data_IF_968084594340
#
_entry.id   IF_968084594340
#
_cell.length_a   1.000
_cell.length_b   1.000
_cell.length_c   1.000
_cell.angle_alpha   90.00
_cell.angle_beta   90.00
_cell.angle_gamma   90.00
#
_symmetry.space_group_name_H-M   'P 1'
#
loop_
_entity.id
_entity.type
_entity.pdbx_description
1 polymer ?
#
# COMPACT_ATOMS: atom_id res chain seq x y z
N UNK A 1 3.12 -6.04 -3.60
CA UNK A 1 3.21 -5.46 -2.38
C UNK A 1 2.80 -3.91 -2.75
N UNK A 2 2.47 -2.79 -3.43
CA UNK A 2 2.58 -1.77 -3.51
C UNK A 2 1.22 -1.65 -3.71
N UNK A 3 0.32 -2.26 -4.84
CA UNK A 3 -1.16 -2.70 -5.00
C UNK A 3 -1.56 -2.53 -3.80
N UNK A 4 -1.49 -3.69 -2.91
CA UNK A 4 -1.71 -3.75 -1.45
C UNK A 4 -2.13 -2.28 -0.88
N UNK A 5 -1.01 -1.64 -0.69
CA UNK A 5 -0.89 -0.74 0.34
C UNK A 5 -1.84 0.19 -0.59
N UNK A 6 -1.88 0.53 -1.49
CA UNK A 6 -3.01 1.90 -2.76
C UNK A 6 -4.21 1.20 -2.40
N UNK A 7 -4.47 0.48 -2.61
CA UNK A 7 -5.79 -0.65 -2.12
C UNK A 7 -6.31 -0.34 -0.89
N UNK A 8 -5.52 -0.89 -0.26
CA UNK A 8 -5.75 0.09 1.30
C UNK A 8 -6.07 1.32 1.65
N UNK A 9 -4.91 2.11 1.19
CA UNK A 9 -5.43 3.64 1.37
C UNK A 9 -6.87 4.38 0.87
N UNK A 10 -7.15 3.53 -0.34
CA UNK A 10 -8.12 3.79 -1.04
C UNK A 10 -9.54 3.08 -0.36
N UNK A 11 -9.35 2.03 0.33
CA UNK A 11 -10.72 1.74 0.84
C UNK A 11 -10.66 2.45 2.38
N UNK A 12 -9.96 3.07 3.33
CA UNK A 12 -9.43 3.81 4.22
C UNK A 12 -10.18 5.19 3.90
N UNK A 13 -10.11 5.61 2.75
CA UNK A 13 -10.54 7.48 2.38
C UNK A 13 -12.20 6.76 1.85
N UNK A 14 -12.47 5.32 1.60
CA UNK A 14 -13.91 5.24 1.81
C UNK A 14 -14.27 4.96 3.26
N UNK A 15 -13.76 4.89 4.44
CA UNK A 15 -13.89 4.53 5.44
C UNK A 15 -13.99 3.48 6.38
N UNK A 16 -13.11 2.66 5.69
CA UNK A 16 -12.87 1.00 6.54
C UNK A 16 -11.64 1.60 6.70
N UNK A 17 -11.99 1.33 8.08
CA UNK A 17 -10.02 1.01 8.73
C UNK A 17 -9.13 2.11 8.58
N UNK A 18 -9.27 3.28 8.45
CA UNK A 18 -8.35 4.46 8.39
C UNK A 18 -7.15 4.10 9.11
N UNK A 19 -6.80 4.39 8.86
CA UNK A 19 -5.23 4.63 9.57
C UNK A 19 -4.33 5.86 9.35
N UNK A 20 -3.15 6.31 9.91
CA UNK A 20 -2.41 7.49 9.71
C UNK A 20 -1.68 7.47 8.26
N UNK A 21 -1.69 8.61 7.95
CA UNK A 21 -0.89 8.56 6.37
C UNK A 21 0.54 8.02 6.30
N UNK A 22 0.84 8.58 7.35
CA UNK A 22 2.41 8.33 7.76
C UNK A 22 2.92 6.67 7.39
N UNK A 23 1.74 5.56 8.13
CA UNK A 23 1.67 4.61 8.20
C UNK A 23 2.19 3.97 6.51
N UNK A 24 1.37 4.47 5.80
CA UNK A 24 1.41 3.89 3.94
C UNK A 24 2.57 4.65 3.15
N UNK A 25 3.20 5.76 3.82
CA UNK A 25 4.88 6.43 3.12
C UNK A 25 5.62 5.64 3.93
N UNK A 26 5.63 5.32 5.13
CA UNK A 26 6.63 3.99 5.86
C UNK A 26 6.70 3.06 4.92
N UNK A 27 5.78 1.93 4.54
CA UNK A 27 5.71 0.83 4.27
C UNK A 27 6.05 1.13 2.46
N UNK A 28 5.89 2.53 2.04
CA UNK A 28 5.67 2.34 0.75
C UNK A 28 7.94 2.39 0.34
N UNK A 29 8.11 3.52 1.56
CA UNK A 29 9.34 3.91 1.54
C UNK A 29 10.43 2.53 1.84
N UNK A 30 9.95 1.66 2.36
CA UNK A 30 10.79 0.69 3.25
C UNK A 30 10.09 -0.43 1.68
N UNK A 31 9.63 -0.90 1.25
CA UNK A 31 9.21 -1.51 0.05
C UNK A 31 10.57 -1.37 -1.09
N UNK A 32 10.62 0.21 -1.15
CA UNK A 32 11.51 0.61 -2.62
C UNK A 32 12.27 0.70 -1.57
N UNK A 33 13.13 0.81 -0.44
CA UNK A 33 14.34 0.74 -0.26
C UNK A 33 15.05 -1.19 -0.19
N UNK A 34 14.07 -2.37 0.11
CA UNK A 34 14.55 -3.40 -0.19
C UNK A 34 15.16 -3.07 -1.94
N UNK A 35 13.64 -2.88 -2.85
CA UNK A 35 14.30 -3.25 -4.44
C UNK A 35 15.00 -2.48 -4.42
N UNK A 36 15.42 -1.18 -4.07
CA UNK A 36 17.11 -0.74 -4.13
C UNK A 36 17.94 -1.41 -3.94
N UNK A 37 18.10 -1.69 -2.99
CA UNK A 37 19.49 -2.65 -2.45
C UNK A 37 19.73 -3.92 -3.10
N UNK A 38 18.47 -4.69 -3.43
CA UNK A 38 18.40 -6.03 -4.49
C UNK A 38 18.73 -5.49 -5.50
N UNK A 39 18.67 -4.56 -6.44
CA UNK A 39 18.94 -4.23 -6.95
C UNK A 39 20.89 -3.99 -7.02
N UNK A 40 20.89 -3.44 -6.18
CA UNK A 40 22.36 -2.61 -6.18
C UNK A 40 23.33 -4.04 -5.55
N UNK A 41 23.04 -4.52 -5.18
CA UNK A 41 23.71 -6.10 -4.41
C UNK A 41 23.50 -7.37 -4.18
N UNK A 42 21.99 -7.19 -4.78
CA UNK A 42 21.28 -8.35 -4.70
C UNK A 42 20.92 -8.99 -3.23
N UNK A 43 20.85 -7.84 -2.23
CA UNK A 43 20.14 -8.42 -0.74
C UNK A 43 18.88 -8.00 -1.04
N UNK A 44 18.06 -9.01 -0.78
CA UNK A 44 16.39 -8.94 -1.35
C UNK A 44 15.89 -9.27 0.22
N UNK A 45 16.32 -8.27 1.05
CA UNK A 45 15.68 -8.07 2.18
C UNK A 45 14.97 -6.70 2.75
N UNK A 46 13.92 -6.66 3.23
CA UNK A 46 13.68 -5.60 4.20
C UNK A 46 14.03 -5.44 5.77
N UNK A 47 14.39 -3.79 6.00
CA UNK A 47 14.20 -3.98 7.09
C UNK A 47 13.52 -4.09 8.30
N UNK A 48 13.79 -4.58 9.48
CA UNK A 48 12.86 -5.18 10.41
C UNK A 48 11.73 -4.13 10.89
N UNK A 49 11.76 -2.42 10.60
CA UNK A 49 11.01 -1.55 10.81
C UNK A 49 10.20 -1.58 9.56
N UNK A 50 10.45 -1.72 8.19
CA UNK A 50 9.58 -1.70 7.03
C UNK A 50 9.12 -3.22 7.20
N UNK A 51 9.52 -3.88 7.88
CA UNK A 51 8.68 -5.59 8.00
C UNK A 51 7.64 -5.27 9.00
N UNK A 52 8.26 -4.65 10.05
CA UNK A 52 6.71 -4.18 11.12
C UNK A 52 6.02 -3.51 10.66
N UNK A 53 6.06 -2.36 9.85
CA UNK A 53 5.59 -1.82 8.95
C UNK A 53 3.86 -2.25 7.94
N UNK A 54 4.54 -3.22 7.54
CA UNK A 54 4.00 -3.53 6.25
C UNK A 54 2.51 -4.68 6.47
N UNK A 55 3.44 -5.40 7.91
CA UNK A 55 2.73 -6.37 8.74
C UNK A 55 1.19 -5.27 9.21
N UNK A 56 1.60 -4.65 9.63
CA UNK A 56 0.48 -3.59 10.09
C UNK A 56 -0.58 -3.24 8.80
N UNK A 57 0.16 -2.55 7.70
CA UNK A 57 -0.59 -2.54 6.31
C UNK A 57 -1.54 -3.69 6.30
N UNK A 58 -1.13 -4.60 5.82
CA UNK A 58 -1.79 -5.87 5.50
C UNK A 58 -3.00 -6.44 6.40
N UNK A 59 -2.34 -6.95 7.88
CA UNK A 59 -3.68 -7.15 8.83
C UNK A 59 -4.45 -5.77 8.47
N UNK A 60 -4.56 -4.51 8.35
CA UNK A 60 -5.89 -3.80 7.79
C UNK A 60 -6.46 -3.50 6.70
N UNK A 61 -5.39 -4.44 5.42
CA UNK A 61 -6.16 -5.06 4.20
C UNK A 61 -7.04 -5.98 4.41
N UNK A 62 -6.58 -7.17 5.24
CA UNK A 62 -6.72 -8.11 5.01
C UNK A 62 -8.36 -7.74 6.42
N UNK A 63 -8.66 -6.77 7.18
CA UNK A 63 -9.64 -6.30 7.78
C UNK A 63 -10.41 -5.92 6.82
N UNK A 64 -9.88 -4.86 5.66
CA UNK A 64 -11.07 -4.19 4.80
C UNK A 64 -11.41 -4.99 3.72
N UNK A 65 -10.42 -6.15 3.53
CA UNK A 65 -11.35 -7.21 2.65
C UNK A 65 -12.19 -8.22 3.35
N UNK A 66 -11.97 -8.28 4.37
CA UNK A 66 -13.30 -8.83 4.74
C UNK A 66 -14.62 -8.28 5.53
N UNK A 67 -14.64 -6.98 5.53
CA UNK A 67 -15.13 -5.95 5.68
C UNK A 67 -16.33 -5.36 4.73
N UNK A 68 -15.74 -4.91 3.33
CA UNK A 68 -15.73 -4.38 2.61
C UNK A 68 -17.32 -4.86 1.51
N UNK A 69 -17.66 -3.73 0.90
CA UNK A 69 -19.07 -3.96 0.41
C UNK A 69 -17.99 -4.08 -0.97
N UNK A 70 -18.28 -5.17 -2.19
CA UNK A 70 -18.23 -5.35 -3.25
C UNK A 70 -18.15 -4.28 -4.30
N UNK A 71 -19.76 -3.70 -3.96
CA UNK A 71 -19.23 -2.04 -5.14
C UNK A 71 -18.25 -1.20 -4.30
N UNK A 72 -17.71 -0.89 -3.36
CA UNK A 72 -16.90 0.00 -2.88
C UNK A 72 -15.27 -0.51 -2.78
N UNK A 73 -15.03 -1.47 -3.13
CA UNK A 73 -13.74 -2.64 -3.35
C UNK A 73 -13.65 -2.56 -4.88
N UNK A 74 -14.84 -2.55 -5.68
CA UNK A 74 -14.60 -2.53 -7.49
C UNK A 74 -14.30 -0.65 -7.41
N UNK A 75 -15.11 -0.14 -6.78
CA UNK A 75 -14.46 1.68 -7.04
C UNK A 75 -13.16 1.70 -6.50
N UNK A 76 -12.82 1.25 -5.41
CA UNK A 76 -11.38 1.61 -4.98
C UNK A 76 -10.16 0.44 -5.93
N UNK A 77 -10.60 -0.91 -6.55
CA UNK A 77 -9.78 -1.15 -7.51
C UNK A 77 -9.90 -0.45 -9.10
N UNK A 78 -10.90 0.73 -9.33
CA UNK A 78 -10.96 1.41 -10.58
C UNK A 78 -10.39 2.16 -10.24
N UNK A 79 -10.00 3.35 -9.20
CA UNK A 79 -9.35 4.22 -8.61
C UNK A 79 -7.89 3.76 -8.68
N UNK A 80 -6.94 2.61 -8.23
CA UNK A 80 -5.87 2.39 -8.39
C UNK A 80 -5.11 2.14 -9.69
N UNK A 81 -6.31 1.94 -10.60
CA UNK A 81 -5.82 1.03 -11.92
C UNK A 81 -6.40 2.25 -12.79
N UNK A 82 -6.71 3.86 -12.70
CA UNK A 82 -6.50 4.92 -13.11
C UNK A 82 -5.33 5.57 -12.54
N UNK A 83 -4.95 5.45 -11.57
CA UNK A 83 -3.86 6.00 -10.43
C UNK A 83 -2.66 5.22 -12.21
N UNK A 84 -2.56 3.75 -11.62
CA UNK A 84 -1.62 3.01 -12.38
C UNK A 84 -1.25 3.64 -13.89
N UNK A 85 -2.43 3.89 -14.59
CA UNK A 85 -2.37 3.98 -16.39
C UNK A 85 -2.25 5.45 -15.91
N UNK A 86 -2.33 6.22 -15.28
CA UNK A 86 -1.96 7.82 -15.45
C UNK A 86 -0.94 7.94 -15.49
N UNK A 87 0.29 7.17 -14.99
CA UNK A 87 1.83 7.10 -15.68
C UNK A 87 2.38 7.83 -14.32
N UNK A 88 1.53 8.54 -13.19
CA UNK A 88 2.23 9.43 -12.04
C UNK A 88 3.49 8.95 -11.51
N UNK A 89 4.29 9.25 -11.44
CA UNK A 89 5.20 8.66 -10.25
C UNK A 89 5.00 9.14 -8.78
N UNK A 90 4.35 10.22 -8.74
CA UNK A 90 4.21 10.67 -7.29
C UNK A 90 3.32 9.49 -6.80
N UNK A 91 3.54 9.37 -5.44
CA UNK A 91 2.30 8.37 -4.75
C UNK A 91 1.08 8.61 -4.71
N UNK A 92 0.27 7.67 -4.54
CA UNK A 92 -1.56 8.29 -4.37
C UNK A 92 -1.83 9.09 -3.18
N UNK A 93 -0.85 8.92 -1.83
CA UNK A 93 -1.10 9.92 -0.72
C UNK A 93 -0.37 10.69 -0.86
N UNK A 94 0.28 11.51 -1.62
CA UNK A 94 0.55 12.98 -1.67
C UNK A 94 -0.06 14.11 -2.42
#
# INVERSE_FOLDING_TARGET
MTRAIYLTFYLGEMGYMRVALDLYRMAEAGLEAGIRRGNENGSWQLDPSAVATLEVVLQVHDSQLASARAGDLIKAEQRLTRFIMSGKTASPFD
#
